data_IF_573380889248
#
_entry.id   IF_573380889248
#
_cell.length_a   1.000
_cell.length_b   1.000
_cell.length_c   1.000
_cell.angle_alpha   90.00
_cell.angle_beta   90.00
_cell.angle_gamma   90.00
#
_symmetry.space_group_name_H-M   'P 1'
#
loop_
_entity.id
_entity.type
_entity.pdbx_description
1 polymer ?
#
# COMPACT_ATOMS: atom_id res chain seq x y z
N UNK A 1 13.93 -18.15 24.70
CA UNK A 1 14.10 -16.81 24.14
C UNK A 1 13.91 -16.90 23.08
N UNK A 2 13.34 -17.07 22.12
CA UNK A 2 12.94 -17.00 20.57
C UNK A 2 13.53 -15.99 20.05
N UNK A 3 14.41 -15.74 19.26
CA UNK A 3 15.28 -14.73 19.24
C UNK A 3 14.03 -14.15 17.78
N UNK A 4 13.99 -12.64 17.94
CA UNK A 4 13.58 -11.88 17.17
C UNK A 4 14.08 -12.32 15.83
N UNK A 5 13.43 -12.56 14.49
CA UNK A 5 13.88 -12.72 13.53
C UNK A 5 14.21 -11.23 12.80
N UNK A 6 15.57 -11.27 12.71
CA UNK A 6 15.99 -10.04 12.00
C UNK A 6 15.22 -10.12 10.66
N UNK A 7 15.19 -9.28 10.16
CA UNK A 7 14.46 -9.02 8.41
C UNK A 7 15.41 -8.67 7.74
N UNK A 8 16.37 -9.63 7.76
CA UNK A 8 17.72 -9.03 6.79
C UNK A 8 17.30 -9.94 5.34
N UNK A 9 16.94 -9.41 4.42
CA UNK A 9 16.32 -9.59 3.27
C UNK A 9 15.48 -9.39 2.23
N UNK A 10 16.46 -9.22 1.05
CA UNK A 10 15.27 -8.66 -0.37
C UNK A 10 13.99 -9.11 -0.73
N UNK A 11 12.65 -8.55 -0.51
CA UNK A 11 11.75 -9.29 -0.84
C UNK A 11 11.96 -9.97 -2.59
N UNK A 12 11.35 -10.81 -2.67
CA UNK A 12 10.98 -11.88 -3.77
C UNK A 12 9.99 -12.67 -3.90
N UNK A 13 9.44 -12.36 -5.05
CA UNK A 13 7.91 -12.81 -5.45
C UNK A 13 7.81 -14.62 -5.47
N UNK A 14 9.32 -15.19 -5.26
CA UNK A 14 8.86 -16.86 -4.55
C UNK A 14 8.88 -17.12 -3.21
N UNK A 15 8.81 -15.42 -2.53
CA UNK A 15 8.14 -15.42 -0.94
C UNK A 15 6.79 -15.62 -0.43
N UNK A 16 5.95 -15.10 -1.34
CA UNK A 16 4.37 -14.81 -1.99
C UNK A 16 3.92 -17.08 -1.60
N UNK A 17 3.74 -16.80 -0.77
CA UNK A 17 2.84 -18.12 -0.67
C UNK A 17 1.39 -18.56 -1.63
N UNK A 18 1.23 -19.79 -1.72
CA UNK A 18 0.10 -19.72 -2.79
C UNK A 18 -1.39 -18.76 -2.43
N UNK A 19 -1.89 -18.84 -3.30
CA UNK A 19 -3.39 -18.17 -3.17
C UNK A 19 -4.43 -19.14 -2.37
N UNK A 20 -4.78 -19.16 -1.30
CA UNK A 20 -5.66 -19.73 -0.50
C UNK A 20 -7.09 -18.96 0.00
N UNK A 21 -7.59 -18.08 -1.02
CA UNK A 21 -8.87 -17.61 -0.95
C UNK A 21 -8.84 -16.57 0.07
N UNK A 22 -7.45 -15.92 0.66
CA UNK A 22 -7.49 -14.99 1.54
C UNK A 22 -6.99 -13.52 0.52
N UNK A 23 -7.54 -12.39 1.25
CA UNK A 23 -7.70 -11.46 0.25
C UNK A 23 -6.18 -10.57 0.58
N UNK A 24 -5.78 -11.06 1.16
CA UNK A 24 -4.08 -10.95 1.99
C UNK A 24 -3.73 -12.41 2.54
N UNK A 25 -2.01 -12.21 2.38
CA UNK A 25 -1.16 -12.95 3.03
C UNK A 25 0.02 -12.47 3.72
N UNK A 26 0.95 -13.00 5.09
CA UNK A 26 1.98 -12.19 5.44
C UNK A 26 2.88 -13.19 4.86
N UNK A 27 4.14 -12.13 4.87
CA UNK A 27 5.37 -12.58 4.05
C UNK A 27 6.28 -12.14 4.88
N UNK A 28 7.81 -12.74 4.83
CA UNK A 28 8.67 -12.66 5.92
C UNK A 28 8.49 -12.54 7.57
N UNK A 29 7.41 -13.57 7.89
CA UNK A 29 6.96 -13.76 9.21
C UNK A 29 6.03 -12.26 10.11
N UNK A 30 5.49 -11.33 8.85
CA UNK A 30 5.31 -10.33 9.40
C UNK A 30 5.76 -8.97 9.52
N UNK A 31 7.21 -8.93 9.57
CA UNK A 31 7.99 -7.97 9.62
C UNK A 31 8.53 -7.50 7.96
N UNK A 32 8.22 -6.34 8.38
CA UNK A 32 8.40 -5.14 6.79
C UNK A 32 10.20 -5.18 7.02
N UNK A 33 10.46 -4.92 5.64
CA UNK A 33 11.61 -4.93 4.81
C UNK A 33 12.69 -3.24 5.66
N UNK A 34 11.83 -2.96 6.35
CA UNK A 34 12.72 -1.56 6.50
C UNK A 34 13.65 -1.81 7.31
N UNK A 35 14.77 -1.20 7.03
CA UNK A 35 16.13 -1.09 7.66
C UNK A 35 16.21 -0.03 9.02
N UNK A 36 16.77 -0.05 9.98
CA UNK A 36 16.91 1.36 10.63
C UNK A 36 16.86 2.70 10.15
N UNK A 37 17.56 2.42 9.26
CA UNK A 37 17.81 3.82 8.22
C UNK A 37 16.82 4.55 7.89
N UNK A 38 16.04 3.34 7.65
CA UNK A 38 14.66 3.81 6.61
C UNK A 38 13.53 4.48 7.91
N UNK A 39 13.91 4.42 9.01
CA UNK A 39 12.90 4.55 10.20
C UNK A 39 13.19 6.15 10.61
N UNK A 40 12.15 6.93 10.48
CA UNK A 40 11.78 8.44 10.88
C UNK A 40 10.44 9.05 10.86
N UNK A 41 11.05 9.61 11.98
CA UNK A 41 9.63 10.76 13.05
C UNK A 41 9.45 11.81 12.00
N UNK A 42 10.45 12.35 10.97
CA UNK A 42 9.88 13.68 10.04
C UNK A 42 9.02 12.83 9.01
N UNK A 43 7.95 13.49 8.97
CA UNK A 43 7.04 13.49 7.87
C UNK A 43 7.22 13.32 6.35
N UNK A 44 6.86 12.66 5.44
CA UNK A 44 7.62 13.20 3.99
C UNK A 44 6.19 11.83 3.57
N UNK A 45 5.90 12.13 2.52
CA UNK A 45 5.68 11.01 0.82
C UNK A 45 6.65 11.13 -0.49
N UNK A 46 6.84 9.65 -0.83
CA UNK A 46 7.66 9.77 -1.86
C UNK A 46 6.98 8.77 -2.89
N UNK A 47 6.36 9.33 -4.15
CA UNK A 47 6.26 8.44 -5.33
C UNK A 47 7.15 8.05 -6.74
N UNK A 48 7.63 6.71 -6.32
CA UNK A 48 8.64 6.88 -7.54
C UNK A 48 8.44 7.10 -9.67
N UNK A 49 9.00 7.49 -10.09
CA UNK A 49 8.37 7.62 -11.35
C UNK A 49 8.38 6.70 -12.08
N UNK A 50 7.28 6.61 -12.95
CA UNK A 50 6.53 5.86 -14.01
C UNK A 50 7.72 5.09 -14.24
N UNK A 51 7.49 3.64 -14.81
CA UNK A 51 8.49 2.74 -15.22
C UNK A 51 8.27 3.30 -16.87
N UNK A 52 9.28 2.52 -18.05
CA UNK A 52 9.17 2.86 -19.52
C UNK A 52 7.43 2.23 -19.55
N UNK A 53 7.38 1.43 -19.16
CA UNK A 53 5.95 1.46 -19.23
C UNK A 53 4.57 2.10 -19.16
N UNK A 54 4.72 3.17 -18.09
CA UNK A 54 3.85 4.05 -17.40
C UNK A 54 3.17 3.03 -16.26
N UNK A 55 4.06 2.45 -15.67
CA UNK A 55 3.81 1.31 -14.16
C UNK A 55 3.68 2.41 -13.23
N UNK A 56 3.49 1.94 -12.25
CA UNK A 56 3.52 2.79 -10.94
C UNK A 56 4.95 1.97 -10.52
N UNK A 57 5.95 2.62 -9.76
CA UNK A 57 6.77 2.01 -8.89
C UNK A 57 6.35 2.17 -7.25
N UNK A 58 7.05 2.03 -6.67
CA UNK A 58 7.13 2.17 -4.98
C UNK A 58 6.80 3.53 -4.52
N UNK A 59 5.78 3.77 -3.80
CA UNK A 59 5.02 4.16 -3.37
C UNK A 59 5.50 4.84 -1.83
N UNK A 60 6.14 5.39 -0.67
CA UNK A 60 6.87 5.37 0.63
C UNK A 60 6.47 6.53 1.52
N UNK A 61 6.02 5.94 2.65
CA UNK A 61 5.77 7.67 3.42
C UNK A 61 6.40 7.51 4.74
N UNK A 62 7.04 8.60 5.74
CA UNK A 62 6.41 8.63 6.97
C UNK A 62 4.64 8.99 7.54
N UNK A 63 3.86 8.08 7.30
CA UNK A 63 2.93 8.82 7.69
C UNK A 63 2.23 9.24 8.83
N UNK A 64 2.03 10.60 9.41
CA UNK A 64 1.74 11.38 10.77
C UNK A 64 0.06 12.05 10.60
N UNK A 65 -0.03 12.49 11.33
CA UNK A 65 -0.79 13.81 11.46
C UNK A 65 -0.93 14.84 10.49
N UNK A 66 0.43 14.92 10.10
CA UNK A 66 0.36 16.19 8.94
C UNK A 66 0.70 16.01 7.43
N UNK A 67 0.79 14.76 7.53
CA UNK A 67 -0.10 14.26 5.83
C UNK A 67 -0.93 13.64 5.78
N UNK A 68 -1.89 13.30 7.01
CA UNK A 68 -3.64 13.01 6.54
C UNK A 68 -4.08 14.63 5.67
N UNK A 69 -5.22 14.22 5.22
CA UNK A 69 -6.08 14.97 4.75
C UNK A 69 -6.70 15.98 5.88
N UNK A 70 -6.72 17.12 5.54
CA UNK A 70 -7.95 18.06 6.18
C UNK A 70 -9.12 18.46 5.42
N UNK A 71 -8.90 17.69 3.98
CA UNK A 71 -9.85 18.24 3.62
C UNK A 71 -10.72 17.01 2.98
N UNK A 72 -12.12 17.06 2.34
CA UNK A 72 -13.01 15.80 1.43
C UNK A 72 -12.15 15.34 -0.01
N UNK A 73 -11.64 14.31 -0.04
CA UNK A 73 -11.70 13.38 -0.77
C UNK A 73 -12.11 13.87 -2.43
N UNK A 74 -11.59 14.63 -3.35
CA UNK A 74 -11.31 15.07 -4.89
C UNK A 74 -12.11 13.81 -5.26
N UNK A 75 -12.37 14.04 -6.90
CA UNK A 75 -12.43 13.00 -8.14
C UNK A 75 -11.15 12.61 -8.61
N UNK A 76 -10.86 11.30 -8.81
CA UNK A 76 -9.61 10.81 -9.54
C UNK A 76 -9.81 9.93 -10.82
N UNK A 77 -11.40 10.44 -11.23
CA UNK A 77 -12.11 9.46 -12.38
C UNK A 77 -10.59 9.78 -13.78
N UNK A 78 -10.24 10.99 -13.46
CA UNK A 78 -9.37 11.78 -15.23
C UNK A 78 -8.38 10.83 -15.40
N UNK A 79 -7.56 10.19 -14.17
CA UNK A 79 -6.25 9.34 -13.97
C UNK A 79 -6.78 8.01 -14.24
N UNK A 80 -6.17 7.85 -15.50
CA UNK A 80 -6.31 6.63 -16.23
C UNK A 80 -4.97 5.24 -15.79
N UNK A 81 -4.95 4.65 -15.00
CA UNK A 81 -3.57 4.01 -14.33
C UNK A 81 -3.30 2.98 -15.84
N UNK A 82 -2.03 2.38 -15.91
CA UNK A 82 -1.66 1.41 -16.64
C UNK A 82 -3.14 -0.01 -16.85
N UNK A 83 -3.57 -0.17 -17.74
CA UNK A 83 -4.36 -1.47 -17.99
C UNK A 83 -5.58 -1.20 -17.38
N UNK A 84 -6.19 0.04 -17.33
CA UNK A 84 -7.18 0.67 -17.16
C UNK A 84 -8.42 0.37 -18.22
N UNK A 85 -9.71 -0.42 -17.66
CA UNK A 85 -10.74 -0.72 -18.30
C UNK A 85 -11.96 -0.73 -17.30
N UNK A 86 -12.75 -0.04 -18.16
CA UNK A 86 -14.36 0.40 -17.31
C UNK A 86 -15.06 -1.56 -17.49
N UNK A 87 -14.96 -2.25 -17.07
CA UNK A 87 -15.41 -3.41 -17.10
C UNK A 87 -16.71 -3.81 -16.08
N UNK A 88 -17.72 -3.86 -16.23
CA UNK A 88 -18.74 -4.20 -15.21
C UNK A 88 -19.22 -5.95 -15.56
N UNK A 89 -19.88 -6.08 -14.44
CA UNK A 89 -20.24 -7.37 -14.36
C UNK A 89 -21.14 -7.58 -12.62
N UNK A 90 -22.59 -8.60 -13.06
CA UNK A 90 -23.41 -8.26 -12.40
C UNK A 90 -23.32 -8.98 -10.66
N UNK A 91 -22.26 -9.97 -11.23
CA UNK A 91 -21.65 -11.17 -10.05
C UNK A 91 -20.29 -10.36 -9.07
N UNK A 92 -20.08 -8.90 -9.70
CA UNK A 92 -19.14 -8.63 -9.02
C UNK A 92 -19.68 -7.19 -7.79
N UNK A 93 -19.62 -7.73 -6.73
CA UNK A 93 -19.75 -6.13 -5.42
C UNK A 93 -20.02 -5.11 -5.99
N UNK A 94 -20.57 -4.01 -6.32
CA UNK A 94 -20.28 -2.97 -7.09
C UNK A 94 -20.44 -2.41 -8.69
N UNK A 95 -20.64 -3.31 -9.02
CA UNK A 95 -20.75 -4.01 -10.41
C UNK A 95 -19.33 -3.74 -10.85
N UNK A 96 -18.30 -3.11 -10.46
CA UNK A 96 -17.15 -2.19 -11.25
C UNK A 96 -15.91 -3.73 -10.80
N UNK A 97 -15.51 -4.41 -11.95
CA UNK A 97 -14.44 -5.42 -11.61
C UNK A 97 -12.89 -4.59 -11.11
N UNK A 98 -13.16 -3.26 -11.36
CA UNK A 98 -11.81 -3.11 -11.04
C UNK A 98 -12.08 -1.22 -10.83
N UNK A 99 -11.00 -1.35 -9.82
CA UNK A 99 -11.03 0.44 -9.11
C UNK A 99 -9.89 0.51 -9.75
N UNK A 100 -9.57 2.26 -9.59
CA UNK A 100 -8.23 2.93 -9.17
C UNK A 100 -7.73 2.91 -8.21
N UNK A 101 -6.75 2.24 -7.91
CA UNK A 101 -6.50 1.64 -6.35
C UNK A 101 -5.29 2.96 -6.04
N UNK A 102 -5.63 3.39 -5.15
CA UNK A 102 -4.22 3.96 -4.54
C UNK A 102 -3.42 3.46 -3.79
N UNK A 103 -2.22 3.03 -4.57
CA UNK A 103 -1.08 2.62 -3.22
C UNK A 103 -1.00 2.94 -2.10
N UNK A 104 -0.92 4.40 -1.52
CA UNK A 104 -0.98 5.02 -0.27
C UNK A 104 -2.81 5.73 -0.41
N UNK A 105 -3.35 5.20 0.91
CA UNK A 105 -4.34 5.49 0.52
C UNK A 105 -4.45 7.47 0.90
N UNK A 106 -5.73 7.87 0.33
CA UNK A 106 -5.75 9.56 0.74
C UNK A 106 -5.79 9.20 1.90
N UNK A 107 -6.52 9.02 2.73
CA UNK A 107 -7.04 9.26 4.38
C UNK A 107 -5.55 9.03 5.08
N UNK A 108 -4.30 8.30 4.27
CA UNK A 108 -2.90 8.51 4.94
C UNK A 108 -1.83 9.78 4.83
N UNK A 109 -2.22 9.92 3.03
CA UNK A 109 -1.54 11.24 2.74
C UNK A 109 -2.13 11.93 1.77
N UNK A 110 -3.23 12.31 1.72
CA UNK A 110 -3.95 13.64 1.16
C UNK A 110 -3.70 13.53 -0.54
N UNK A 111 -2.89 12.53 -0.77
CA UNK A 111 -2.43 12.51 -2.04
C UNK A 111 -3.61 11.90 -3.19
N UNK A 112 -4.33 12.75 -4.04
CA UNK A 112 -5.63 12.46 -4.47
C UNK A 112 -5.55 11.84 -6.04
N UNK A 113 -5.02 12.66 -6.97
CA UNK A 113 -5.33 12.37 -8.30
C UNK A 113 -3.79 12.59 -8.87
N UNK A 114 -2.96 11.27 -8.16
CA UNK A 114 -1.25 11.54 -8.34
C UNK A 114 -1.41 9.80 -9.22
N UNK A 115 -1.21 9.89 -10.66
CA UNK A 115 -0.63 8.74 -11.71
C UNK A 115 0.31 8.35 -10.51
N UNK A 116 1.27 8.45 -10.30
CA UNK A 116 2.20 7.76 -9.37
C UNK A 116 1.78 7.06 -8.35
N UNK A 117 0.42 7.27 -7.90
CA UNK A 117 0.01 6.95 -6.56
C UNK A 117 -1.22 5.57 -7.31
N UNK A 118 -1.77 5.69 -8.34
CA UNK A 118 -2.70 5.09 -8.82
C UNK A 118 -2.70 4.09 -9.73
N UNK A 119 -2.61 2.69 -9.41
CA UNK A 119 -2.91 1.39 -10.31
C UNK A 119 -4.25 1.05 -10.60
N UNK A 120 -4.59 -0.13 -11.59
CA UNK A 120 -5.20 -0.62 -11.40
C UNK A 120 -5.36 -1.80 -11.37
N UNK A 121 -6.88 -2.11 -9.93
CA UNK A 121 -6.68 -3.11 -9.41
C UNK A 121 -8.06 -3.63 -9.22
N UNK A 122 -8.73 -5.05 -8.67
CA UNK A 122 -9.42 -5.31 -8.35
C UNK A 122 -9.81 -4.43 -6.88
N UNK A 123 -11.90 -4.36 -7.30
CA UNK A 123 -12.10 -3.93 -5.81
C UNK A 123 -11.95 -5.21 -4.92
N UNK A 124 -12.18 -6.18 -5.17
CA UNK A 124 -11.47 -6.72 -3.98
C UNK A 124 -9.81 -6.47 -3.17
N UNK A 125 -8.80 -6.84 -4.12
CA UNK A 125 -7.89 -6.25 -3.76
C UNK A 125 -7.80 -4.92 -2.95
N UNK A 126 -8.26 -3.76 -3.52
CA UNK A 126 -9.01 -2.38 -3.08
C UNK A 126 -9.44 -2.47 -1.74
N UNK A 127 -10.34 -3.20 -1.36
CA UNK A 127 -11.60 -2.90 -0.13
C UNK A 127 -11.44 -3.96 0.90
N UNK A 128 -10.73 -5.47 -0.16
CA UNK A 128 -10.86 -6.48 1.08
C UNK A 128 -9.23 -6.92 1.25
N UNK A 129 -8.30 -6.32 0.70
CA UNK A 129 -6.96 -6.71 0.65
C UNK A 129 -6.40 -5.50 1.13
N UNK A 130 -6.13 -4.37 0.84
CA UNK A 130 -5.31 -3.16 0.98
C UNK A 130 -6.32 -2.08 2.28
N UNK A 131 -7.54 -2.08 2.33
CA UNK A 131 -7.82 -1.09 3.36
C UNK A 131 -8.10 -1.08 4.41
N UNK A 132 -8.30 -2.36 4.48
CA UNK A 132 -7.99 -3.03 6.51
C UNK A 132 -6.66 -2.25 6.98
N UNK A 133 -5.86 -2.32 6.10
CA UNK A 133 -4.09 -2.16 6.72
C UNK A 133 -4.10 -0.80 6.97
N UNK A 134 -4.93 -0.14 5.79
CA UNK A 134 -4.72 1.37 5.93
C UNK A 134 -6.17 2.27 6.58
N UNK A 135 -6.42 1.40 7.13
CA UNK A 135 -7.78 1.75 8.10
C UNK A 135 -6.79 1.45 9.63
N UNK A 136 -6.09 0.42 9.91
CA UNK A 136 -5.44 0.09 11.05
C UNK A 136 -3.92 0.98 10.94
N UNK A 137 -3.66 1.41 10.37
CA UNK A 137 -2.47 2.50 9.97
C UNK A 137 -3.36 3.94 10.72
N UNK A 138 -4.45 4.30 10.01
CA UNK A 138 -4.74 5.75 9.61
C UNK A 138 -5.66 6.14 11.69
N UNK A 139 -5.77 4.98 12.13
CA UNK A 139 -6.38 4.90 13.15
C UNK A 139 -5.53 5.07 14.51
N UNK A 140 -4.10 4.07 14.45
CA UNK A 140 -2.98 4.65 15.12
C UNK A 140 -2.18 5.70 15.34
N UNK A 141 -2.14 6.33 14.13
CA UNK A 141 -1.42 7.83 14.14
C UNK A 141 -2.77 8.64 14.24
N UNK A 142 -3.81 8.59 14.28
CA UNK A 142 -4.86 9.35 15.23
C UNK A 142 -4.78 9.69 16.11
N UNK A 143 -4.87 7.70 16.79
CA UNK A 143 -5.06 8.12 18.43
C UNK A 143 -4.08 8.15 18.88
N UNK A 144 -2.67 8.18 18.43
CA UNK A 144 -1.46 8.16 19.10
C UNK A 144 -0.70 9.49 18.46
N UNK A 145 -0.62 9.91 17.74
CA UNK A 145 -0.03 11.32 17.21
C UNK A 145 1.54 10.62 16.75
N UNK A 146 1.78 9.66 16.45
CA UNK A 146 3.06 8.86 16.33
C UNK A 146 3.02 8.68 14.98
N UNK A 147 4.50 8.33 14.19
CA UNK A 147 4.82 8.14 12.71
C UNK A 147 4.58 6.83 12.68
N UNK A 148 4.23 6.35 11.17
CA UNK A 148 4.54 4.95 10.42
C UNK A 148 5.04 5.18 9.49
N UNK A 149 5.80 4.62 9.23
CA UNK A 149 6.54 3.97 8.29
C UNK A 149 5.99 3.45 7.27
N UNK A 150 5.43 3.43 5.81
CA UNK A 150 4.10 3.02 5.02
C UNK A 150 4.51 2.56 3.81
N UNK A 151 4.84 1.63 3.40
CA UNK A 151 5.77 1.37 1.84
C UNK A 151 4.64 0.74 0.94
N UNK A 152 4.23 0.65 -0.16
CA UNK A 152 3.86 0.05 -0.66
C UNK A 152 3.97 -0.33 -2.56
N UNK A 153 4.67 -1.52 -2.81
CA UNK A 153 5.65 -1.89 -4.05
C UNK A 153 4.27 -2.49 -4.52
N UNK A 154 3.72 -2.20 -5.66
CA UNK A 154 3.41 -2.77 -6.85
C UNK A 154 3.81 -3.70 -7.66
N UNK A 155 3.24 -5.10 -7.84
CA UNK A 155 4.05 -6.55 -8.28
C UNK A 155 3.33 -6.44 -9.35
N UNK A 156 4.28 -6.47 -11.25
CA UNK A 156 4.20 -5.90 -12.01
C UNK A 156 4.56 -7.62 -12.31
N UNK A 157 4.18 -9.00 -13.60
CA UNK A 157 4.75 -9.79 -13.98
C UNK A 157 5.27 -9.30 -15.24
N UNK A 158 6.36 -9.83 -15.66
CA UNK A 158 6.80 -9.44 -17.18
C UNK A 158 6.86 -7.77 -18.03
N UNK A 159 5.91 -8.07 -18.45
CA UNK A 159 5.25 -6.49 -19.29
C UNK A 159 3.74 -6.10 -18.88
N UNK A 160 3.07 -7.15 -18.30
CA UNK A 160 1.74 -6.69 -17.69
C UNK A 160 1.54 -5.27 -17.31
N UNK A 161 0.40 -5.07 -17.64
CA UNK A 161 0.13 -3.44 -17.43
C UNK A 161 -0.93 -3.40 -16.21
N UNK A 162 -1.42 -5.03 -15.30
CA UNK A 162 -2.05 -4.38 -14.51
C UNK A 162 -1.16 -5.29 -13.20
N UNK A 163 -0.75 -4.81 -12.01
CA UNK A 163 -0.25 -5.09 -10.97
C UNK A 163 -1.05 -7.04 -10.60
N UNK A 164 -0.11 -7.63 -10.44
CA UNK A 164 -0.55 -9.09 -9.64
C UNK A 164 -1.51 -9.01 -8.78
N UNK A 165 -0.55 -7.69 -7.17
CA UNK A 165 -0.57 -7.61 -6.41
C UNK A 165 0.05 -6.24 -5.99
N UNK A 166 0.00 -6.17 -4.55
CA UNK A 166 0.92 -5.27 -3.83
C UNK A 166 1.42 -5.65 -2.39
N UNK A 167 2.90 -5.44 -2.56
CA UNK A 167 3.51 -5.76 -0.98
C UNK A 167 3.36 -4.53 -0.55
N UNK A 168 3.00 -5.00 0.60
CA UNK A 168 2.33 -3.46 1.80
C UNK A 168 3.07 -3.77 3.32
N UNK A 169 4.07 -2.92 3.65
CA UNK A 169 5.07 -2.77 4.53
C UNK A 169 4.41 -1.46 5.61
N UNK A 170 4.07 -1.86 7.01
CA UNK A 170 4.04 -0.69 7.64
C UNK A 170 4.95 -1.04 9.16
N UNK A 171 5.55 -0.06 9.72
CA UNK A 171 5.88 0.06 11.24
C UNK A 171 6.12 0.91 11.91
N UNK A 172 5.45 1.29 13.04
CA UNK A 172 5.26 2.54 13.61
C UNK A 172 6.44 3.06 14.12
N UNK A 173 6.89 4.17 14.46
CA UNK A 173 8.51 4.17 14.88
C UNK A 173 8.65 4.77 15.89
N UNK A 174 7.63 5.75 17.25
CA UNK A 174 8.42 5.89 18.22
C UNK A 174 8.34 4.64 19.12
N UNK A 175 7.37 3.80 18.52
CA UNK A 175 6.88 2.71 19.57
C UNK A 175 7.76 1.62 19.34
N UNK A 176 8.52 1.39 17.96
CA UNK A 176 9.42 0.17 17.55
C UNK A 176 8.45 -0.73 17.03
N UNK A 177 7.00 -0.81 17.12
CA UNK A 177 6.39 -1.55 15.60
C UNK A 177 5.71 -2.11 16.82
N UNK A 178 5.09 -1.49 18.00
CA UNK A 178 4.14 -1.97 19.20
C UNK A 178 3.08 -1.92 18.51
N UNK A 179 2.72 -0.54 17.88
CA UNK A 179 1.53 0.05 17.51
C UNK A 179 1.30 -1.01 16.09
N UNK A 180 1.83 -0.92 15.23
CA UNK A 180 1.60 -0.95 13.88
C UNK A 180 2.85 -1.90 13.38
N UNK A 181 2.44 -2.96 13.12
CA UNK A 181 3.53 -3.75 12.04
C UNK A 181 3.10 -4.79 11.24
N UNK A 182 3.37 -4.83 10.27
CA UNK A 182 2.61 -5.72 9.33
C UNK A 182 3.82 -5.99 7.57
N UNK A 183 3.47 -6.50 7.17
CA UNK A 183 4.36 -7.07 6.16
C UNK A 183 3.48 -8.39 5.03
#
# INVERSE_FOLDING_TARGET
MAGNPSATGEFRLSDIPEYTDSPYVAVNGNVPYFTEDDLTDVSFERYSDLDSLGRCGVAYASVSTDTMPTEKRGSIGEVKPTGWINAKYDFVDGKYLYNRCHLIGYQLTAENANEKNLITGTRYLNVQGMLPFENLTADYVKETGNHVMYRVTPIFEGDNLVASGVLMEAKSVEDEGDGVLFC
#
